data_IF_158891605299
#
_entry.id   IF_158891605299
#
_cell.length_a   1.000
_cell.length_b   1.000
_cell.length_c   1.000
_cell.angle_alpha   90.00
_cell.angle_beta   90.00
_cell.angle_gamma   90.00
#
_symmetry.space_group_name_H-M   'P 1'
#
loop_
_entity.id
_entity.type
_entity.pdbx_description
1 polymer ?
#
# COMPACT_ATOMS: atom_id res chain seq x y z
N UNK A 1 -13.55 -16.29 -61.24
CA UNK A 1 -12.16 -16.06 -61.58
C UNK A 1 -11.63 -15.60 -61.11
N UNK A 2 -11.39 -14.66 -59.86
CA UNK A 2 -9.99 -14.72 -59.45
C UNK A 2 -9.38 -13.56 -59.27
N UNK A 3 -9.46 -12.42 -59.12
CA UNK A 3 -8.16 -12.03 -58.42
C UNK A 3 -8.24 -10.52 -57.71
N UNK A 4 -8.53 -10.58 -56.09
CA UNK A 4 -7.68 -10.29 -55.21
C UNK A 4 -7.55 -8.37 -54.95
N UNK A 5 -8.08 -8.08 -53.80
CA UNK A 5 -7.63 -6.99 -52.87
C UNK A 5 -6.38 -6.88 -52.79
N UNK A 6 -5.58 -5.55 -52.44
CA UNK A 6 -5.95 -5.02 -51.32
C UNK A 6 -5.70 -3.24 -51.13
N UNK A 7 -6.45 -2.32 -50.16
CA UNK A 7 -6.41 -1.40 -49.56
C UNK A 7 -5.49 -0.83 -49.27
N UNK A 8 -5.78 -0.06 -48.52
CA UNK A 8 -4.76 0.77 -47.73
C UNK A 8 -3.73 0.96 -47.23
N UNK A 9 -2.79 2.75 -47.24
CA UNK A 9 -1.40 2.94 -46.97
C UNK A 9 -1.85 4.73 -47.01
N UNK A 10 -2.46 4.95 -45.84
CA UNK A 10 -2.24 6.80 -45.34
C UNK A 10 -2.44 6.78 -43.80
N UNK A 11 -1.35 5.98 -43.37
CA UNK A 11 -1.31 6.86 -41.68
C UNK A 11 -0.36 6.57 -41.10
N UNK A 12 1.28 6.61 -41.61
CA UNK A 12 2.34 6.76 -41.02
C UNK A 12 2.66 8.11 -40.06
N UNK A 13 2.08 8.12 -39.33
CA UNK A 13 2.20 9.64 -38.40
C UNK A 13 1.69 9.97 -37.53
N UNK A 14 1.79 8.88 -35.98
CA UNK A 14 1.63 9.41 -34.68
C UNK A 14 1.72 8.19 -33.91
N UNK A 15 2.89 8.15 -32.67
CA UNK A 15 3.02 7.65 -31.41
C UNK A 15 4.22 7.58 -31.53
N UNK A 16 4.73 8.36 -31.16
CA UNK A 16 6.40 8.20 -30.34
C UNK A 16 6.71 9.38 -29.57
N UNK A 17 5.50 9.64 -28.84
CA UNK A 17 5.47 10.34 -27.87
C UNK A 17 5.91 10.25 -26.28
N UNK A 18 7.64 10.23 -26.03
CA UNK A 18 8.42 9.91 -25.40
C UNK A 18 7.21 10.31 -23.91
N UNK A 19 7.30 9.69 -22.84
CA UNK A 19 7.02 10.93 -21.64
C UNK A 19 8.40 11.10 -20.59
N UNK A 20 8.84 12.44 -21.12
CA UNK A 20 9.56 12.72 -20.44
C UNK A 20 9.09 13.16 -19.35
N UNK A 21 8.98 12.43 -18.27
CA UNK A 21 8.79 12.57 -16.59
C UNK A 21 9.52 13.37 -16.42
N UNK A 22 9.56 15.22 -15.81
CA UNK A 22 10.39 15.79 -15.42
C UNK A 22 10.53 15.96 -14.25
N UNK A 23 12.10 15.06 -13.85
CA UNK A 23 12.55 15.03 -12.36
C UNK A 23 12.63 16.40 -11.99
N UNK A 24 11.93 17.28 -11.15
CA UNK A 24 12.08 18.04 -10.43
C UNK A 24 13.37 18.03 -9.11
N UNK A 25 14.11 18.14 -9.87
CA UNK A 25 16.13 18.23 -8.93
C UNK A 25 16.10 19.34 -8.80
N UNK A 26 15.02 19.38 -7.28
CA UNK A 26 15.62 20.86 -6.09
C UNK A 26 17.18 20.24 -5.62
N UNK A 27 17.61 21.06 -5.08
CA UNK A 27 18.80 21.30 -4.16
C UNK A 27 18.58 19.92 -3.42
N UNK A 28 20.10 19.14 -3.17
CA UNK A 28 19.77 17.84 -2.22
C UNK A 28 19.53 18.33 -0.84
N UNK A 29 17.96 18.42 -0.36
CA UNK A 29 18.13 18.49 0.85
C UNK A 29 18.51 16.88 1.50
N UNK A 30 18.49 16.54 2.98
CA UNK A 30 19.42 15.66 3.24
C UNK A 30 17.77 14.96 3.62
N UNK A 31 17.65 13.77 3.14
CA UNK A 31 16.96 12.78 3.02
C UNK A 31 16.90 11.99 4.32
N UNK A 32 16.12 12.56 5.11
CA UNK A 32 15.60 11.74 6.39
C UNK A 32 14.75 10.72 5.72
N UNK A 33 14.89 9.81 5.01
CA UNK A 33 14.29 8.79 4.58
C UNK A 33 14.17 7.79 5.66
N UNK A 34 12.45 7.17 6.05
CA UNK A 34 12.16 6.24 7.48
C UNK A 34 12.90 5.01 6.79
N UNK A 35 13.73 4.28 7.66
CA UNK A 35 13.96 2.93 7.80
C UNK A 35 12.68 1.87 7.63
N UNK A 36 12.87 1.40 6.78
CA UNK A 36 11.96 0.07 6.69
C UNK A 36 12.37 -1.28 6.54
N UNK A 37 11.59 -1.89 7.52
CA UNK A 37 11.79 -3.59 8.13
C UNK A 37 10.31 -4.18 7.01
N UNK A 38 11.18 -5.18 6.04
CA UNK A 38 10.05 -6.33 5.49
C UNK A 38 9.51 -7.23 6.52
N UNK A 39 8.26 -7.47 6.66
CA UNK A 39 7.85 -8.55 7.43
C UNK A 39 6.38 -9.23 7.12
N UNK A 40 6.34 -11.32 6.66
CA UNK A 40 6.11 -11.63 6.18
C UNK A 40 7.10 -12.73 4.97
N UNK A 41 5.87 -13.68 4.10
CA UNK A 41 6.97 -14.72 3.66
C UNK A 41 6.23 -14.82 2.06
N UNK A 42 6.96 -15.58 1.58
CA UNK A 42 7.02 -15.77 0.06
C UNK A 42 7.76 -14.73 -1.00
N UNK A 43 7.71 -15.13 -2.32
CA UNK A 43 8.28 -14.36 -3.44
C UNK A 43 8.52 -12.90 -3.50
N UNK A 44 7.36 -12.24 -3.12
CA UNK A 44 7.45 -10.75 -3.00
C UNK A 44 7.76 -10.41 -1.74
N UNK A 45 7.77 -11.03 -0.47
CA UNK A 45 8.39 -10.73 0.56
C UNK A 45 9.95 -10.52 0.59
N UNK A 46 10.21 -11.79 0.25
CA UNK A 46 11.99 -12.13 -0.29
C UNK A 46 12.56 -11.03 -1.03
N UNK A 47 11.35 -10.72 -2.48
CA UNK A 47 12.22 -9.59 -3.58
C UNK A 47 11.81 -8.53 -2.51
N UNK A 48 10.90 -7.62 -1.90
CA UNK A 48 11.13 -6.48 -1.04
C UNK A 48 12.18 -6.07 -0.37
N UNK A 49 12.63 -7.35 0.59
CA UNK A 49 13.59 -7.41 1.40
C UNK A 49 15.19 -7.44 1.00
N UNK A 50 15.33 -7.48 -0.71
CA UNK A 50 16.12 -7.28 -1.13
C UNK A 50 16.46 -5.79 -1.44
N UNK A 51 15.36 -5.68 -1.88
CA UNK A 51 15.47 -3.92 -2.74
C UNK A 51 14.75 -2.57 -1.93
N UNK A 52 13.58 -2.82 -1.01
CA UNK A 52 13.20 -1.86 0.11
C UNK A 52 13.60 -1.51 1.20
N UNK A 53 14.32 -3.05 2.18
CA UNK A 53 14.62 -3.03 3.31
C UNK A 53 15.75 -1.89 3.42
N UNK A 54 15.67 -1.06 4.45
CA UNK A 54 16.74 -0.28 4.70
C UNK A 54 16.69 0.14 6.66
N UNK A 55 17.92 0.19 7.01
CA UNK A 55 18.34 0.23 8.38
C UNK A 55 17.50 1.48 8.76
N UNK A 56 17.18 1.38 10.24
CA UNK A 56 16.35 2.65 10.80
C UNK A 56 17.65 3.79 10.52
N UNK A 57 17.77 5.22 10.10
CA UNK A 57 19.14 6.16 10.33
C UNK A 57 18.70 6.73 12.18
N UNK A 58 19.87 7.22 12.50
CA UNK A 58 19.30 7.96 14.06
C UNK A 58 18.32 9.04 13.47
N UNK A 59 17.05 8.60 14.76
CA UNK A 59 15.80 9.57 15.18
C UNK A 59 14.96 10.01 13.67
N UNK A 60 15.11 8.64 13.23
CA UNK A 60 14.12 8.46 11.91
C UNK A 60 13.15 6.85 12.56
N UNK A 61 11.62 6.92 12.04
CA UNK A 61 11.39 6.30 12.41
C UNK A 61 11.57 4.82 11.58
N UNK A 62 10.52 4.00 11.49
CA UNK A 62 10.82 2.76 10.81
C UNK A 62 9.56 2.46 10.68
N UNK A 63 9.49 2.14 9.30
CA UNK A 63 8.31 1.47 8.38
C UNK A 63 8.08 -0.10 8.19
N UNK A 64 7.36 -1.14 8.76
CA UNK A 64 7.06 -2.22 8.97
C UNK A 64 6.13 -2.57 7.72
N UNK A 65 6.37 -3.10 6.85
CA UNK A 65 6.07 -3.23 5.10
C UNK A 65 5.19 -4.60 5.66
N UNK A 66 4.15 -5.13 5.97
CA UNK A 66 3.53 -5.93 5.91
C UNK A 66 2.76 -6.64 4.93
N UNK A 67 3.74 -7.77 3.98
CA UNK A 67 3.50 -8.31 3.22
C UNK A 67 2.40 -9.92 4.11
N UNK A 68 1.25 -9.89 3.41
CA UNK A 68 0.42 -10.99 3.52
C UNK A 68 -0.44 -11.31 2.29
N UNK A 69 -0.95 -12.41 2.25
CA UNK A 69 -1.79 -12.88 1.10
C UNK A 69 -3.18 -12.89 1.60
N UNK A 70 -3.66 -12.55 0.38
CA UNK A 70 -5.38 -12.44 0.68
C UNK A 70 -5.79 -10.97 1.56
N UNK A 71 -5.79 -10.97 2.49
CA UNK A 71 -5.71 -10.33 3.78
C UNK A 71 -4.74 -10.01 4.82
N UNK A 72 -4.78 -8.94 5.16
CA UNK A 72 -4.11 -8.30 6.30
C UNK A 72 -4.76 -9.77 7.45
N UNK A 73 -4.18 -10.19 8.19
CA UNK A 73 -4.85 -11.07 9.59
C UNK A 73 -5.43 -10.00 10.56
N UNK A 74 -6.62 -9.85 10.78
CA UNK A 74 -7.63 -9.35 12.16
C UNK A 74 -6.25 -9.05 13.45
N UNK A 75 -5.77 -10.33 13.51
CA UNK A 75 -4.93 -9.87 14.95
C UNK A 75 -3.71 -8.62 14.85
N UNK A 76 -2.89 -9.12 13.38
CA UNK A 76 -1.81 -8.21 13.31
C UNK A 76 -2.22 -6.81 12.75
N UNK A 77 -3.15 -6.61 12.04
CA UNK A 77 -4.08 -4.97 11.94
C UNK A 77 -4.28 -4.87 13.25
N UNK A 78 -4.88 -5.47 13.91
CA UNK A 78 -5.32 -5.02 16.09
C UNK A 78 -4.20 -4.16 16.49
N UNK A 79 -2.81 -5.87 16.64
CA UNK A 79 -1.80 -5.34 17.55
C UNK A 79 -0.90 -4.17 16.64
N UNK A 80 -0.48 -3.78 15.40
CA UNK A 80 -0.13 -2.54 15.08
C UNK A 80 -1.16 -0.97 15.68
N UNK A 81 -2.26 -1.59 15.50
CA UNK A 81 -3.52 -0.41 16.08
C UNK A 81 -2.79 -0.28 17.21
N UNK A 82 -2.89 -1.24 17.88
CA UNK A 82 -2.54 -1.24 20.03
C UNK A 82 -1.13 -0.58 20.14
N UNK A 83 -0.07 -0.89 19.42
CA UNK A 83 1.11 -0.45 19.62
C UNK A 83 1.64 0.93 18.77
N UNK A 84 0.70 1.52 17.76
CA UNK A 84 1.19 2.68 17.18
C UNK A 84 2.53 2.69 16.17
N UNK A 85 2.28 1.23 15.84
CA UNK A 85 3.32 0.74 14.78
C UNK A 85 3.25 1.74 13.37
N UNK A 86 4.16 2.27 12.65
CA UNK A 86 4.25 2.77 11.00
C UNK A 86 4.33 1.82 10.47
N UNK A 87 3.12 1.39 9.76
CA UNK A 87 2.74 -0.26 9.27
C UNK A 87 2.49 0.24 7.49
N UNK A 88 3.19 -0.55 6.39
CA UNK A 88 2.37 -0.76 5.11
C UNK A 88 1.95 -1.69 4.75
N UNK A 89 0.83 -2.05 4.42
CA UNK A 89 0.88 -3.43 4.08
C UNK A 89 0.56 -3.60 2.72
N UNK A 90 1.51 -4.80 2.15
CA UNK A 90 0.90 -4.72 0.79
C UNK A 90 0.58 -6.70 0.74
N UNK A 91 -0.85 -6.49 -0.12
CA UNK A 91 -1.45 -7.52 -0.17
C UNK A 91 -1.47 -8.16 -1.23
N UNK A 92 -1.04 -9.72 -1.27
CA UNK A 92 -1.01 -10.22 -2.75
C UNK A 92 -2.25 -10.95 -2.87
N UNK A 93 -2.63 -10.25 -3.99
CA UNK A 93 -4.32 -11.31 -4.10
C UNK A 93 -4.33 -11.67 -5.48
N UNK A 94 -5.17 -13.10 -5.84
CA UNK A 94 -4.98 -13.38 -7.05
C UNK A 94 -4.84 -12.68 -8.40
N UNK A 95 -5.56 -11.47 -8.41
CA UNK A 95 -5.91 -10.80 -9.37
C UNK A 95 -4.80 -9.36 -9.44
N UNK A 96 -4.02 -8.88 -8.21
CA UNK A 96 -3.06 -7.94 -7.83
C UNK A 96 -2.70 -7.51 -6.43
N UNK A 97 -1.66 -7.07 -6.42
CA UNK A 97 -1.06 -6.29 -5.25
C UNK A 97 -2.01 -5.13 -4.52
N UNK A 98 -2.37 -5.24 -3.50
CA UNK A 98 -2.58 -3.81 -2.43
C UNK A 98 -1.22 -3.10 -1.85
N UNK A 99 -1.32 -2.06 -1.75
CA UNK A 99 0.16 -1.39 -1.38
C UNK A 99 -0.85 0.23 -0.77
N UNK A 100 -0.70 -0.32 0.89
CA UNK A 100 -1.23 0.72 1.67
C UNK A 100 -2.36 0.47 2.41
N UNK A 101 -3.37 0.90 3.41
CA UNK A 101 -2.16 2.56 3.29
C UNK A 101 -1.16 2.34 4.09
N UNK A 102 -0.60 3.94 4.61
CA UNK A 102 0.23 3.99 5.42
C UNK A 102 -0.08 4.15 6.50
N UNK A 103 -0.12 3.10 7.89
CA UNK A 103 -0.81 3.38 9.09
C UNK A 103 -0.08 3.58 9.82
N UNK A 104 -0.51 4.13 11.14
CA UNK A 104 0.25 4.56 12.53
C UNK A 104 1.11 6.08 12.10
N UNK A 105 0.43 7.10 11.33
CA UNK A 105 1.05 8.37 11.08
C UNK A 105 0.27 9.09 12.24
N UNK A 106 -0.44 8.82 12.45
CA UNK A 106 -1.37 9.51 13.75
C UNK A 106 -2.69 10.42 13.00
N UNK A 107 -2.67 10.02 11.35
CA UNK A 107 -3.38 10.94 10.25
C UNK A 107 -4.04 9.56 9.66
N UNK A 108 -5.39 9.81 9.21
CA UNK A 108 -6.01 8.63 8.45
C UNK A 108 -6.19 7.61 9.04
N UNK A 109 -6.96 6.80 8.18
CA UNK A 109 -7.11 4.78 8.56
C UNK A 109 -6.49 3.82 9.43
N UNK A 110 -7.13 3.73 10.67
CA UNK A 110 -6.13 2.39 10.40
C UNK A 110 -6.61 1.17 9.92
N UNK A 111 -6.11 -0.25 9.70
CA UNK A 111 -6.20 -1.35 9.16
C UNK A 111 -7.69 -1.89 9.95
N UNK A 112 -8.27 -1.57 10.88
CA UNK A 112 -9.20 -1.49 11.70
C UNK A 112 -10.37 -0.80 10.98
N UNK A 113 -10.03 0.32 10.62
CA UNK A 113 -10.90 1.01 9.60
C UNK A 113 -11.43 0.41 8.71
N UNK A 114 -9.96 -0.30 7.49
CA UNK A 114 -10.35 -0.63 6.30
C UNK A 114 -11.50 -1.86 6.68
N UNK A 115 -11.25 -2.97 7.86
CA UNK A 115 -12.17 -3.92 8.00
C UNK A 115 -13.30 -3.49 8.11
N UNK A 116 -13.80 -2.10 9.23
CA UNK A 116 -14.79 -1.83 9.58
C UNK A 116 -16.14 -1.79 8.03
N UNK A 117 -15.06 -0.71 7.22
CA UNK A 117 -15.67 -0.59 6.18
C UNK A 117 -15.81 -1.31 5.54
N UNK A 118 -15.19 -2.45 4.90
CA UNK A 118 -15.68 -4.05 4.26
C UNK A 118 -16.82 -4.68 5.02
N UNK A 119 -16.56 -4.80 6.16
CA UNK A 119 -17.73 -5.31 6.98
C UNK A 119 -19.17 -4.37 6.24
N UNK A 120 -18.95 -3.40 6.49
CA UNK A 120 -20.18 -2.19 6.31
C UNK A 120 -20.39 -2.82 4.70
N UNK A 121 -19.63 -2.94 3.84
CA UNK A 121 -20.67 -3.50 2.64
C UNK A 121 -20.72 -4.95 2.50
N UNK A 122 -19.85 -5.42 3.42
CA UNK A 122 -20.24 -7.24 3.58
C UNK A 122 -20.19 -7.71 4.81
N UNK A 123 -21.66 -7.83 5.34
CA UNK A 123 -21.65 -8.44 6.95
C UNK A 123 -21.19 -9.82 7.57
N UNK A 124 -20.64 -10.54 6.33
CA UNK A 124 -19.55 -11.45 6.07
C UNK A 124 -18.53 -11.63 6.64
N UNK A 125 -17.63 -10.41 6.15
CA UNK A 125 -16.21 -9.72 6.35
C UNK A 125 -15.45 -10.25 7.41
N UNK A 126 -15.97 -10.22 8.63
CA UNK A 126 -15.20 -10.97 9.63
C UNK A 126 -15.00 -12.09 9.89
N UNK A 127 -15.66 -12.78 9.51
CA UNK A 127 -15.43 -14.19 9.29
C UNK A 127 -14.55 -14.46 7.98
N UNK A 128 -15.00 -14.24 6.94
CA UNK A 128 -14.14 -13.75 5.88
C UNK A 128 -12.39 -13.26 5.63
N UNK A 129 -11.96 -12.49 6.45
CA UNK A 129 -11.11 -11.91 7.33
C UNK A 129 -9.97 -13.12 8.01
N UNK A 130 -11.04 -13.56 9.16
CA UNK A 130 -10.50 -14.96 10.02
C UNK A 130 -10.03 -15.95 9.47
N UNK A 131 -10.86 -16.51 8.19
CA UNK A 131 -10.59 -17.82 7.69
C UNK A 131 -9.14 -17.11 6.66
N UNK A 132 -8.99 -16.33 5.66
CA UNK A 132 -8.54 -15.70 4.62
C UNK A 132 -7.32 -15.75 5.58
N UNK A 133 -6.74 -15.12 6.53
CA UNK A 133 -6.25 -14.73 7.75
C UNK A 133 -5.43 -15.53 8.61
N UNK A 134 -6.03 -16.93 8.43
CA UNK A 134 -5.44 -18.22 9.13
C UNK A 134 -4.35 -18.74 8.54
N UNK A 135 -3.20 -18.82 8.90
CA UNK A 135 -2.17 -19.17 8.77
C UNK A 135 -1.65 -20.31 7.79
N UNK A 136 -2.96 -21.66 7.36
CA UNK A 136 -2.95 -21.98 6.45
C UNK A 136 -3.48 -21.58 4.89
N UNK A 137 -3.46 -20.03 5.04
CA UNK A 137 -4.03 -19.32 3.94
C UNK A 137 -2.98 -18.57 3.29
N UNK A 138 -2.48 -18.20 4.55
CA UNK A 138 -0.89 -17.07 4.49
C UNK A 138 0.46 -17.72 3.68
N UNK A 139 0.21 -19.04 3.77
CA UNK A 139 1.17 -19.46 2.83
C UNK A 139 0.92 -20.32 1.59
N UNK A 140 0.23 -20.03 1.03
CA UNK A 140 -0.26 -20.34 -0.76
C UNK A 140 0.56 -19.63 -1.57
N UNK A 141 1.37 -20.45 -2.62
CA UNK A 141 1.97 -19.35 -3.53
C UNK A 141 1.17 -18.53 -4.61
N UNK A 142 0.41 -17.09 -4.21
CA UNK A 142 0.20 -16.47 -5.75
C UNK A 142 1.38 -15.66 -6.19
N UNK A 143 0.99 -16.43 -7.72
CA UNK A 143 2.20 -15.82 -8.67
C UNK A 143 1.90 -14.33 -8.78
N UNK A 144 2.89 -13.68 -8.42
CA UNK A 144 3.11 -12.44 -8.60
C UNK A 144 3.72 -12.08 -10.33
N UNK A 145 2.66 -11.67 -11.33
CA UNK A 145 3.34 -11.14 -12.34
C UNK A 145 4.75 -10.55 -12.45
N UNK A 146 6.04 -10.28 -13.34
CA UNK A 146 7.05 -9.53 -12.70
C UNK A 146 7.32 -8.06 -12.97
N UNK A 147 5.94 -7.62 -14.21
CA UNK A 147 5.47 -6.04 -13.95
C UNK A 147 4.96 -5.91 -12.64
N UNK A 148 4.08 -6.33 -12.21
CA UNK A 148 3.30 -6.04 -10.75
C UNK A 148 4.37 -6.06 -9.71
N UNK A 149 5.31 -6.97 -9.57
CA UNK A 149 6.31 -7.30 -8.50
C UNK A 149 6.82 -5.62 -8.80
N UNK A 150 7.65 -5.59 -10.11
CA UNK A 150 8.52 -4.30 -10.21
C UNK A 150 7.85 -2.95 -10.04
N UNK A 151 6.21 -2.92 -10.00
CA UNK A 151 5.56 -1.67 -9.75
C UNK A 151 5.33 -1.36 -8.55
N UNK A 152 5.05 -2.67 -7.61
CA UNK A 152 5.10 -2.85 -5.75
C UNK A 152 6.73 -2.45 -5.87
N UNK A 153 7.52 -2.82 -6.06
CA UNK A 153 8.66 -2.32 -5.52
C UNK A 153 8.50 -0.64 -5.43
N UNK A 154 8.31 0.11 -6.73
CA UNK A 154 8.41 1.13 -6.66
C UNK A 154 7.05 2.27 -5.73
N UNK A 155 5.99 1.37 -5.63
CA UNK A 155 5.44 2.02 -4.81
C UNK A 155 5.56 1.92 -3.24
N UNK A 156 5.91 0.89 -3.03
CA UNK A 156 6.83 0.63 -1.78
C UNK A 156 7.76 1.71 -1.38
N UNK A 157 8.64 1.93 -2.13
CA UNK A 157 9.87 3.17 -1.88
C UNK A 157 9.63 4.37 -1.95
N UNK A 158 8.09 4.43 -2.74
CA UNK A 158 8.22 5.73 -2.68
C UNK A 158 7.34 6.31 -1.19
N UNK A 159 6.17 5.74 -1.14
CA UNK A 159 5.17 5.46 0.48
C UNK A 159 6.38 4.91 1.35
N UNK A 160 7.23 4.76 1.82
CA UNK A 160 8.50 4.54 2.78
C UNK A 160 9.39 5.68 2.45
N UNK A 161 9.59 6.39 1.43
CA UNK A 161 10.37 7.33 1.43
C UNK A 161 9.77 8.78 1.90
N UNK A 162 8.02 8.82 1.68
CA UNK A 162 7.65 10.22 2.27
C UNK A 162 7.39 10.11 3.34
N UNK A 163 7.09 8.45 4.24
CA UNK A 163 7.28 9.23 5.50
C UNK A 163 8.74 9.81 6.41
N UNK A 164 7.65 10.52 7.03
CA UNK A 164 9.15 11.93 7.90
C UNK A 164 9.88 12.65 6.93
N UNK A 165 9.42 12.70 5.43
CA UNK A 165 10.04 13.42 4.26
C UNK A 165 9.42 14.68 3.85
N UNK A 166 9.86 16.42 4.48
CA UNK A 166 8.95 17.67 4.21
C UNK A 166 9.19 17.98 3.04
N UNK A 167 10.44 17.31 2.63
CA UNK A 167 10.13 17.80 0.95
C UNK A 167 9.49 16.77 -0.22
N UNK A 168 8.41 16.14 0.29
CA UNK A 168 7.51 15.13 -0.64
C UNK A 168 6.35 15.28 0.11
N UNK A 169 5.89 15.97 0.78
CA UNK A 169 4.65 16.41 1.57
C UNK A 169 4.51 15.63 2.72
N UNK A 170 3.31 15.33 3.29
CA UNK A 170 2.60 14.21 4.44
C UNK A 170 1.94 12.82 3.17
N UNK A 171 2.04 12.48 3.85
CA UNK A 171 1.66 11.27 3.19
C UNK A 171 0.15 11.31 3.42
N UNK A 172 -0.69 10.76 2.36
CA UNK A 172 -1.74 11.02 2.15
C UNK A 172 -2.36 9.48 2.70
N UNK A 173 -2.13 9.23 3.57
CA UNK A 173 -2.52 8.30 4.75
C UNK A 173 -3.64 7.33 4.27
N UNK A 174 -4.60 7.75 3.70
CA UNK A 174 -6.15 6.99 3.36
C UNK A 174 -5.79 6.40 1.78
N UNK A 175 -4.63 6.81 1.41
CA UNK A 175 -4.51 6.21 -0.02
C UNK A 175 -4.22 4.51 -0.26
N UNK A 176 -5.02 3.87 -1.03
CA UNK A 176 -4.45 2.37 -1.19
C UNK A 176 -4.30 2.08 -2.66
N UNK A 177 -3.00 1.91 -3.29
CA UNK A 177 -2.87 1.21 -4.53
C UNK A 177 -2.91 -0.16 -4.87
N UNK A 178 -3.96 -0.45 -5.90
CA UNK A 178 -4.18 -1.83 -6.52
C UNK A 178 -3.48 -1.67 -7.53
N UNK A 179 -2.74 -2.72 -7.78
CA UNK A 179 -1.45 -3.25 -8.80
C UNK A 179 -1.92 -4.62 -9.63
N UNK A 180 -2.45 -3.99 -10.84
CA UNK A 180 -2.78 -5.04 -11.78
C UNK A 180 -1.97 -5.72 -13.08
N UNK A 181 -1.98 -6.58 -13.61
CA UNK A 181 -1.30 -7.14 -14.99
C UNK A 181 -2.84 -6.86 -16.14
N UNK A 182 -3.83 -6.47 -16.42
CA UNK A 182 -4.25 -6.13 -16.79
C UNK A 182 -4.74 -4.63 -16.50
N UNK A 183 -5.30 -3.48 -17.76
CA UNK A 183 -5.67 -2.49 -17.48
C UNK A 183 -6.97 -2.15 -16.95
N UNK A 184 -7.22 -0.95 -15.80
CA UNK A 184 -5.90 -0.23 -15.27
C UNK A 184 -5.30 -1.43 -14.30
N UNK A 185 -4.14 -0.66 -15.02
CA UNK A 185 -2.80 -1.19 -14.19
C UNK A 185 -2.44 -0.96 -12.73
N UNK A 186 -3.02 0.32 -12.43
CA UNK A 186 -2.71 0.92 -10.97
C UNK A 186 -4.14 1.36 -10.63
N UNK A 187 -4.73 1.24 -9.88
CA UNK A 187 -6.05 2.05 -9.31
C UNK A 187 -5.61 2.36 -7.78
N UNK A 188 -5.62 3.35 -7.89
CA UNK A 188 -5.67 4.53 -6.36
C UNK A 188 -7.29 4.47 -5.92
N UNK A 189 -7.46 4.11 -4.28
CA UNK A 189 -8.64 4.11 -4.14
C UNK A 189 -8.09 4.87 -2.86
N UNK A 190 -9.28 6.13 -1.46
CA UNK A 190 -9.08 6.68 -0.59
C UNK A 190 -10.12 5.80 0.14
N UNK A 191 -9.76 5.45 1.40
CA UNK A 191 -10.06 5.38 2.84
C UNK A 191 -10.52 6.44 3.71
N UNK A 192 -11.43 6.46 4.44
CA UNK A 192 -11.30 7.32 5.46
C UNK A 192 -11.42 6.68 6.70
N UNK A 193 -10.98 7.42 8.00
CA UNK A 193 -11.24 6.77 9.23
C UNK A 193 -12.85 6.54 9.69
N UNK A 194 -12.64 5.47 9.96
CA UNK A 194 -14.44 4.50 10.09
C UNK A 194 -14.69 5.26 11.14
N UNK A 195 -15.98 5.89 11.43
CA UNK A 195 -16.58 6.54 12.82
C UNK A 195 -16.82 5.39 13.86
N UNK A 196 -17.18 4.01 13.68
CA UNK A 196 -16.91 3.32 14.86
C UNK A 196 -15.71 2.89 15.12
N UNK A 197 -14.39 3.20 15.04
CA UNK A 197 -13.26 2.69 15.04
C UNK A 197 -12.91 3.15 16.21
N UNK A 198 -12.59 2.18 17.19
CA UNK A 198 -12.64 2.83 18.35
C UNK A 198 -11.14 3.63 18.58
N UNK A 199 -10.01 3.14 17.95
CA UNK A 199 -8.75 3.83 18.02
C UNK A 199 -8.78 5.28 17.48
N UNK A 200 -9.93 5.65 16.65
CA UNK A 200 -10.24 7.11 16.58
C UNK A 200 -11.33 7.89 16.68
N UNK A 201 -11.97 7.48 18.25
CA UNK A 201 -13.15 7.70 18.85
C UNK A 201 -12.16 8.24 19.67
N UNK A 202 -12.97 9.97 19.60
CA UNK A 202 -12.55 11.14 20.59
C UNK A 202 -11.99 12.36 19.80
N UNK A 203 -12.79 12.89 18.97
CA UNK A 203 -12.40 14.46 19.15
C UNK A 203 -13.64 15.65 18.72
N UNK A 204 -14.47 14.94 19.94
CA UNK A 204 -15.89 16.11 19.97
C UNK A 204 -15.57 16.84 21.10
N UNK A 205 -14.77 17.26 21.83
CA UNK A 205 -14.13 18.05 22.40
C UNK A 205 -12.76 18.75 22.22
N UNK A 206 -13.17 19.74 22.05
CA UNK A 206 -11.76 20.38 21.64
C UNK A 206 -10.71 20.09 23.00
N UNK A 207 -9.62 20.07 22.75
CA UNK A 207 -8.60 20.15 23.76
C UNK A 207 -7.67 18.76 23.82
N UNK A 208 -6.40 19.86 22.99
CA UNK A 208 -5.14 19.20 22.69
C UNK A 208 -4.75 17.70 22.64
N UNK A 209 -3.91 17.17 22.08
CA UNK A 209 -3.29 15.85 21.71
C UNK A 209 -2.73 15.23 22.85
N UNK A 210 -3.31 14.51 23.76
CA UNK A 210 -2.49 13.56 24.83
C UNK A 210 -2.42 12.55 23.98
N UNK A 211 -1.23 11.82 24.44
CA UNK A 211 -0.88 10.75 23.67
C UNK A 211 -1.65 9.39 24.71
N UNK A 212 -3.01 9.16 23.64
CA UNK A 212 -4.20 8.21 24.08
C UNK A 212 -3.72 6.97 23.37
N UNK A 213 -3.39 6.23 24.33
CA UNK A 213 -3.06 4.51 23.93
C UNK A 213 -4.17 3.86 24.38
N UNK A 214 -5.18 2.98 23.20
CA UNK A 214 -6.36 2.45 23.31
C UNK A 214 -6.51 1.59 24.76
N UNK A 215 -7.62 1.15 25.07
CA UNK A 215 -7.50 0.21 26.30
C UNK A 215 -6.91 -1.04 25.84
#
# INVERSE_FOLDING_TARGET
MLQTDPDDSSGDGLLQEAVAGAVVSGPPVPRRSAGCRVVGTGPLAARLRRTVESPPSRGTDVVDVLVHHHVVPPDVGLEVARDGRLALPVVVQPRRVLVGPVVGTGAGPCLHCLDLHRRDRDPAWPHVATVLGHPAEQGGPVEVPEAVARATEGVVLLLVGSVGSPALGPVDAGLVHELGPAAPHVVTRRWVVHPACRWHAGDDDGGRPGAGRPP
#
